data_IF_006218587034
#
_entry.id   IF_006218587034
#
_cell.length_a   1.000
_cell.length_b   1.000
_cell.length_c   1.000
_cell.angle_alpha   90.00
_cell.angle_beta   90.00
_cell.angle_gamma   90.00
#
_symmetry.space_group_name_H-M   'P 1'
#
loop_
_entity.id
_entity.type
_entity.pdbx_description
1 polymer ?
#
# COMPACT_ATOMS: atom_id res chain seq x y z
N UNK A 1 10.38 -19.12 16.87
CA UNK A 1 11.64 -19.62 15.95
C UNK A 1 11.70 -19.60 14.48
N UNK A 2 12.24 -18.37 14.09
CA UNK A 2 12.08 -17.84 12.42
C UNK A 2 12.80 -19.19 11.93
N UNK A 3 11.87 -19.95 11.43
CA UNK A 3 12.40 -21.17 10.38
C UNK A 3 13.42 -20.17 9.43
N UNK A 4 14.76 -20.93 9.40
CA UNK A 4 15.96 -20.23 8.48
C UNK A 4 15.77 -21.13 7.48
N UNK A 5 15.37 -22.13 7.06
CA UNK A 5 15.48 -23.14 5.58
C UNK A 5 15.59 -22.46 4.52
N UNK A 6 16.43 -21.50 4.33
CA UNK A 6 16.87 -20.63 3.41
C UNK A 6 17.33 -21.66 2.11
N UNK A 7 17.29 -23.24 2.12
CA UNK A 7 17.55 -24.33 1.30
C UNK A 7 16.22 -24.84 0.51
N UNK A 8 15.12 -25.05 1.68
CA UNK A 8 13.64 -24.68 1.19
C UNK A 8 13.54 -23.95 0.06
N UNK A 9 13.43 -22.52 1.06
CA UNK A 9 12.87 -21.54 0.01
C UNK A 9 14.15 -21.75 -1.52
N UNK A 10 14.89 -21.56 -1.26
CA UNK A 10 15.72 -22.03 -2.81
C UNK A 10 15.14 -22.85 -3.77
N UNK A 11 15.02 -24.20 -3.31
CA UNK A 11 14.94 -25.32 -4.18
C UNK A 11 12.85 -25.09 -4.24
N UNK A 12 12.33 -24.30 -3.55
CA UNK A 12 10.99 -24.03 -4.08
C UNK A 12 10.72 -23.14 -5.04
N UNK A 13 11.72 -22.09 -5.11
CA UNK A 13 12.15 -20.82 -6.56
C UNK A 13 12.47 -21.91 -7.32
N UNK A 14 13.92 -22.23 -7.29
CA UNK A 14 14.63 -22.68 -8.61
C UNK A 14 14.00 -24.32 -9.09
N UNK A 15 13.25 -24.74 -8.37
CA UNK A 15 12.77 -25.77 -8.84
C UNK A 15 11.55 -26.37 -8.96
N UNK A 16 10.66 -25.64 -8.26
CA UNK A 16 8.85 -25.95 -8.22
C UNK A 16 8.35 -25.28 -8.73
N UNK A 17 9.23 -23.57 -8.85
CA UNK A 17 8.02 -22.52 -9.70
C UNK A 17 8.91 -22.60 -10.90
N UNK A 18 9.90 -22.37 -11.06
CA UNK A 18 10.64 -22.40 -12.34
C UNK A 18 10.29 -23.70 -13.19
N UNK A 19 10.38 -24.59 -12.50
CA UNK A 19 10.58 -25.96 -13.16
C UNK A 19 8.68 -26.07 -13.34
N UNK A 20 7.54 -25.34 -13.26
CA UNK A 20 6.60 -25.41 -13.35
C UNK A 20 5.52 -26.39 -12.65
N UNK A 21 5.95 -26.76 -11.41
CA UNK A 21 5.42 -27.74 -10.78
C UNK A 21 4.50 -27.62 -10.41
N UNK A 22 3.34 -28.39 -9.77
CA UNK A 22 2.13 -27.76 -9.13
C UNK A 22 2.12 -27.30 -7.87
N UNK A 23 3.57 -27.46 -6.81
CA UNK A 23 3.57 -26.68 -5.56
C UNK A 23 4.02 -25.19 -6.29
N UNK A 24 4.79 -25.15 -7.44
CA UNK A 24 5.07 -23.92 -7.37
C UNK A 24 4.28 -23.07 -8.43
N UNK A 25 3.21 -23.54 -9.23
CA UNK A 25 1.97 -22.96 -9.32
C UNK A 25 1.21 -22.29 -8.63
N UNK A 26 0.92 -23.12 -7.59
CA UNK A 26 0.30 -22.58 -6.08
C UNK A 26 1.32 -21.53 -5.69
N UNK A 27 2.06 -21.74 -5.56
CA UNK A 27 3.08 -20.48 -4.74
C UNK A 27 3.20 -19.17 -5.79
N UNK A 28 3.03 -19.53 -7.18
CA UNK A 28 3.74 -18.37 -8.05
C UNK A 28 2.32 -17.58 -7.93
N UNK A 29 1.23 -18.48 -7.40
CA UNK A 29 -0.37 -17.67 -7.37
C UNK A 29 -0.22 -16.43 -6.29
N UNK A 30 0.64 -16.60 -6.05
CA UNK A 30 0.67 -15.30 -4.87
C UNK A 30 0.16 -15.53 -3.36
N UNK A 31 0.21 -14.92 -2.30
CA UNK A 31 -0.23 -14.82 -1.12
C UNK A 31 -1.25 -15.03 -0.80
N UNK A 32 -2.40 -14.16 -1.19
CA UNK A 32 -3.89 -14.64 -1.25
C UNK A 32 -4.17 -15.67 -1.71
N UNK A 33 -3.64 -15.99 -2.83
CA UNK A 33 -4.21 -17.33 -3.54
C UNK A 33 -3.63 -18.66 -2.70
N UNK A 34 -2.11 -18.71 -2.47
CA UNK A 34 -1.64 -19.85 -1.63
C UNK A 34 -2.61 -20.03 0.12
N UNK A 35 -3.05 -18.34 0.22
CA UNK A 35 -3.65 -18.78 1.59
C UNK A 35 -4.97 -19.88 1.42
N UNK A 36 -6.00 -19.22 0.12
CA UNK A 36 -7.43 -19.69 0.36
C UNK A 36 -7.15 -21.21 -0.56
N UNK A 37 -5.77 -21.71 -1.22
CA UNK A 37 -5.45 -23.01 -1.41
C UNK A 37 -5.49 -23.94 -0.04
N UNK A 38 -4.79 -23.63 0.53
CA UNK A 38 -4.46 -23.59 1.72
C UNK A 38 -5.61 -23.93 2.95
N UNK A 39 -6.38 -23.15 3.41
CA UNK A 39 -7.10 -22.67 3.93
C UNK A 39 -6.74 -22.07 5.18
N UNK A 40 -5.49 -21.33 5.26
CA UNK A 40 -5.23 -20.12 6.18
C UNK A 40 -5.79 -18.87 6.06
N UNK A 41 -5.83 -18.30 7.43
CA UNK A 41 -6.60 -17.22 7.80
C UNK A 41 -5.77 -16.15 8.25
N UNK A 42 -4.72 -16.12 8.75
CA UNK A 42 -3.57 -15.16 8.39
C UNK A 42 -2.92 -14.73 7.44
N UNK A 43 -3.69 -14.28 6.71
CA UNK A 43 -3.36 -13.79 5.43
C UNK A 43 -2.76 -12.35 5.38
N UNK A 44 -1.40 -11.60 5.30
CA UNK A 44 -0.95 -10.65 4.99
C UNK A 44 -1.13 -9.67 3.77
N UNK A 45 -2.17 -9.88 3.17
CA UNK A 45 -2.01 -8.78 1.92
C UNK A 45 -3.79 -8.20 1.97
N UNK A 46 -4.01 -6.78 1.14
CA UNK A 46 -4.95 -5.98 0.82
C UNK A 46 -5.12 -6.14 -0.76
N UNK A 47 -6.25 -6.50 -1.39
CA UNK A 47 -6.57 -6.49 -2.38
C UNK A 47 -6.02 -7.28 -2.73
N UNK A 48 -5.29 -8.48 -2.37
CA UNK A 48 -4.72 -9.78 -2.50
C UNK A 48 -2.74 -9.42 -2.97
N UNK A 49 -2.98 -7.85 -2.69
CA UNK A 49 -1.34 -7.79 -2.88
C UNK A 49 -0.34 -7.63 -1.20
N UNK A 50 0.63 -8.55 -1.49
CA UNK A 50 1.41 -8.55 0.22
C UNK A 50 1.43 -7.08 0.83
N UNK A 51 1.34 -7.03 2.03
CA UNK A 51 1.93 -6.63 3.18
C UNK A 51 3.28 -6.28 3.35
N UNK A 52 3.85 -4.86 2.53
CA UNK A 52 5.70 -4.65 2.47
C UNK A 52 5.80 -4.19 3.77
N UNK A 53 7.45 -4.42 4.10
CA UNK A 53 7.93 -4.55 5.01
C UNK A 53 8.42 -3.48 5.95
N UNK A 54 7.14 -2.89 6.14
CA UNK A 54 6.25 -2.18 7.31
C UNK A 54 5.55 -2.26 7.66
N UNK A 55 5.46 -2.93 9.44
CA UNK A 55 3.86 -3.09 10.25
C UNK A 55 2.85 -1.90 10.66
N UNK A 56 1.77 -2.33 10.28
CA UNK A 56 1.20 -1.04 10.39
C UNK A 56 0.58 -1.13 11.73
N UNK A 57 0.54 -2.05 12.79
CA UNK A 57 0.23 -2.19 13.57
C UNK A 57 1.07 -1.06 14.45
N UNK A 58 2.24 -0.58 14.17
CA UNK A 58 3.10 0.38 15.00
C UNK A 58 3.19 1.73 13.90
N UNK A 59 2.97 1.46 12.54
CA UNK A 59 2.65 2.66 11.80
C UNK A 59 1.96 3.05 11.51
N UNK A 60 0.56 3.68 11.74
CA UNK A 60 -0.78 3.79 11.58
C UNK A 60 -0.71 4.08 10.13
N UNK A 61 -0.24 5.06 10.24
CA UNK A 61 -0.18 5.65 8.75
C UNK A 61 -0.17 5.09 7.73
N UNK A 62 0.58 3.78 7.61
CA UNK A 62 0.82 3.11 6.50
C UNK A 62 -0.05 1.86 6.19
N UNK A 63 -0.71 1.64 7.55
CA UNK A 63 -1.87 0.90 7.37
C UNK A 63 -3.22 1.39 6.67
N UNK A 64 -3.35 3.00 6.53
CA UNK A 64 -3.87 3.67 6.58
C UNK A 64 -3.83 3.88 4.62
N UNK A 65 -2.59 3.78 4.15
CA UNK A 65 -2.02 3.94 2.39
C UNK A 65 -2.21 2.55 1.96
N UNK A 66 -2.05 1.60 3.01
CA UNK A 66 -2.02 0.12 2.25
C UNK A 66 -3.41 -0.24 2.16
N UNK A 67 -4.44 0.17 3.14
CA UNK A 67 -5.59 -0.08 3.15
C UNK A 67 -6.16 0.62 1.71
N UNK A 68 -6.21 2.29 1.63
CA UNK A 68 -7.14 3.36 0.77
C UNK A 68 -6.10 3.07 -0.48
N UNK A 69 -5.10 2.23 -0.75
CA UNK A 69 -4.55 2.61 -2.37
C UNK A 69 -5.19 1.83 -3.55
N UNK A 70 -4.84 2.52 -4.24
CA UNK A 70 -6.25 1.72 -5.40
C UNK A 70 -5.30 0.23 -5.80
N UNK A 71 -3.96 0.28 -5.33
CA UNK A 71 -2.99 -0.81 -5.81
C UNK A 71 -3.00 -1.75 -4.66
N UNK A 72 -3.73 -1.89 -3.60
CA UNK A 72 -3.88 -2.80 -2.66
C UNK A 72 -2.34 -1.87 -1.72
N UNK A 73 -2.18 -3.13 -0.78
CA UNK A 73 -1.09 -3.15 0.24
C UNK A 73 0.28 -2.48 -0.33
N UNK A 74 0.50 -1.07 -0.35
CA UNK A 74 1.73 -0.73 -0.98
C UNK A 74 2.82 0.53 -0.28
N UNK A 75 3.82 0.57 -0.32
CA UNK A 75 4.11 1.61 0.42
C UNK A 75 4.79 3.05 -0.46
N UNK A 76 4.90 2.50 -1.74
CA UNK A 76 5.49 3.75 -2.30
C UNK A 76 4.23 4.36 -3.08
N UNK A 77 3.06 4.11 -2.99
CA UNK A 77 1.88 4.83 -3.17
C UNK A 77 1.79 5.26 -1.60
N UNK A 78 2.24 5.70 -1.02
CA UNK A 78 2.15 7.25 0.25
C UNK A 78 2.82 6.56 1.37
N UNK A 79 4.30 7.19 1.61
CA UNK A 79 5.09 6.24 3.23
C UNK A 79 4.60 7.47 4.31
N UNK A 80 3.87 6.94 5.09
CA UNK A 80 3.70 7.79 6.22
C UNK A 80 3.82 7.05 7.27
N UNK A 81 5.46 7.53 7.89
CA UNK A 81 6.42 6.75 8.80
C UNK A 81 5.96 7.47 10.46
N UNK A 82 5.03 8.38 10.57
CA UNK A 82 4.36 9.29 11.42
C UNK A 82 4.39 8.34 12.82
N UNK A 83 4.84 8.55 13.72
CA UNK A 83 4.40 7.90 15.18
C UNK A 83 3.53 9.04 16.44
N UNK A 84 2.88 8.43 16.87
CA UNK A 84 1.75 9.32 17.91
C UNK A 84 0.91 10.52 17.32
N UNK A 85 1.09 10.80 16.49
CA UNK A 85 -0.07 11.34 15.59
C UNK A 85 -1.57 11.37 15.68
N UNK A 86 -2.30 11.80 15.67
CA UNK A 86 -3.80 11.41 15.76
C UNK A 86 -4.33 10.74 14.41
N UNK A 87 -5.24 9.86 14.52
CA UNK A 87 -6.26 9.41 13.30
C UNK A 87 -6.44 10.20 12.34
N UNK A 88 -6.72 11.20 12.63
CA UNK A 88 -7.47 12.36 11.73
C UNK A 88 -6.21 12.83 10.88
N UNK A 89 -4.81 12.87 11.88
CA UNK A 89 -3.61 14.00 10.78
C UNK A 89 -3.36 12.70 10.57
N UNK A 90 -3.06 11.62 10.49
CA UNK A 90 -2.52 10.16 9.99
C UNK A 90 -3.50 10.10 8.33
N UNK A 91 -4.49 10.36 8.45
CA UNK A 91 -5.34 10.00 7.25
C UNK A 91 -5.12 11.35 6.38
N UNK A 92 -4.75 12.55 6.32
CA UNK A 92 -4.61 13.84 5.77
C UNK A 92 -3.12 13.33 5.03
N UNK A 93 -2.40 13.29 6.25
CA UNK A 93 -0.74 12.79 5.95
C UNK A 93 -1.06 11.69 4.68
N UNK A 94 -1.59 10.10 4.84
CA UNK A 94 -1.67 9.75 3.74
C UNK A 94 -2.36 9.84 2.57
N UNK A 95 -3.06 10.83 2.48
CA UNK A 95 -4.42 11.21 1.75
C UNK A 95 -2.86 11.69 0.83
N UNK A 96 -2.19 13.06 1.38
CA UNK A 96 -1.05 14.01 0.81
C UNK A 96 -0.34 13.22 0.15
N UNK A 97 0.60 12.03 0.97
CA UNK A 97 1.57 11.69 0.33
C UNK A 97 1.24 10.42 -0.51
N UNK A 98 -0.58 10.35 -0.67
CA UNK A 98 -0.70 9.48 -1.94
C UNK A 98 -0.87 10.29 -3.32
N UNK A 99 -1.33 11.53 -3.17
CA UNK A 99 -1.40 12.79 -4.15
C UNK A 99 0.17 12.77 -4.78
N UNK A 100 0.96 13.00 -3.61
CA UNK A 100 2.09 12.97 -3.94
C UNK A 100 3.05 12.34 -5.09
N UNK A 101 2.92 10.72 -4.38
CA UNK A 101 3.46 9.67 -4.82
C UNK A 101 2.78 9.63 -6.48
N UNK A 102 1.68 9.90 -6.63
CA UNK A 102 1.09 9.73 -7.88
C UNK A 102 1.67 10.73 -8.83
N UNK A 103 2.03 12.11 -8.40
CA UNK A 103 2.58 13.11 -9.33
C UNK A 103 3.69 12.35 -9.64
N UNK A 104 4.55 11.96 -8.74
CA UNK A 104 5.70 11.43 -8.92
C UNK A 104 5.82 10.22 -9.95
N UNK A 105 4.91 9.07 -10.05
CA UNK A 105 5.25 8.35 -11.31
C UNK A 105 4.54 8.64 -12.33
N UNK A 106 3.54 10.00 -12.24
CA UNK A 106 2.97 10.41 -13.57
C UNK A 106 3.54 11.49 -14.23
N UNK A 107 4.80 12.12 -13.64
CA UNK A 107 5.72 12.77 -14.00
C UNK A 107 6.96 12.04 -14.53
N UNK A 108 7.02 10.88 -14.00
CA UNK A 108 7.87 9.62 -14.42
C UNK A 108 9.35 9.56 -13.32
N UNK A 109 9.61 10.78 -12.42
CA UNK A 109 10.63 11.14 -11.64
C UNK A 109 11.17 9.93 -10.82
N UNK A 110 12.00 9.76 -10.13
CA UNK A 110 11.73 8.55 -8.80
C UNK A 110 11.67 9.26 -7.78
N UNK A 111 10.87 8.42 -6.73
CA UNK A 111 10.24 8.44 -5.83
C UNK A 111 11.72 8.95 -4.36
N UNK A 112 13.10 8.43 -5.04
CA UNK A 112 14.51 9.12 -4.58
C UNK A 112 14.82 9.96 -4.32
N UNK A 113 14.58 11.01 -5.68
CA UNK A 113 14.67 12.21 -5.67
C UNK A 113 14.13 13.18 -4.72
N UNK A 114 13.19 12.87 -3.91
CA UNK A 114 12.20 13.35 -3.02
C UNK A 114 11.75 15.15 -3.49
N UNK A 115 11.50 14.86 -4.83
CA UNK A 115 11.15 15.74 -5.13
C UNK A 115 9.48 16.42 -4.76
N UNK A 116 9.38 17.89 -4.32
CA UNK A 116 8.06 18.55 -3.79
C UNK A 116 7.28 18.65 -5.31
N UNK A 117 6.04 18.36 -5.08
CA UNK A 117 5.06 19.13 -5.92
C UNK A 117 5.29 20.08 -6.59
N UNK A 118 5.72 21.28 -5.73
CA UNK A 118 5.62 22.27 -6.75
C UNK A 118 7.21 22.55 -7.87
N UNK A 119 8.16 21.70 -7.31
CA UNK A 119 9.12 21.29 -8.24
C UNK A 119 8.97 20.25 -9.47
N UNK A 120 8.35 19.74 -8.62
CA UNK A 120 7.78 18.87 -10.53
C UNK A 120 7.09 19.54 -11.09
N UNK A 121 6.25 20.36 -10.94
CA UNK A 121 5.02 21.09 -11.68
C UNK A 121 5.80 22.19 -12.12
N UNK A 122 7.11 23.27 -11.93
CA UNK A 122 8.16 24.03 -12.27
C UNK A 122 8.88 23.15 -13.40
N UNK A 123 9.27 22.13 -12.74
CA UNK A 123 10.08 21.07 -14.17
C UNK A 123 8.86 20.50 -15.26
N UNK A 124 8.13 20.38 -15.22
CA UNK A 124 7.25 19.94 -16.20
C UNK A 124 6.65 21.36 -17.45
N UNK A 125 6.11 22.70 -16.52
CA UNK A 125 5.91 23.75 -17.27
C UNK A 125 7.65 24.18 -17.76
N UNK A 126 8.82 24.21 -17.38
CA UNK A 126 10.10 24.36 -18.47
C UNK A 126 10.28 23.12 -19.65
N UNK A 127 9.58 22.20 -19.26
CA UNK A 127 9.82 20.87 -20.48
C UNK A 127 8.70 21.23 -21.86
N UNK A 128 7.23 22.10 -21.43
CA UNK A 128 6.40 22.00 -22.49
C UNK A 128 6.15 23.81 -22.89
N UNK A 129 6.60 24.33 -21.94
CA UNK A 129 6.20 25.71 -22.10
C UNK A 129 5.23 25.98 -21.37
N UNK A 130 4.60 25.12 -20.95
CA UNK A 130 3.06 25.89 -20.47
C UNK A 130 3.05 25.68 -18.99
N UNK A 131 2.29 27.18 -18.02
CA UNK A 131 2.07 27.04 -16.79
C UNK A 131 1.64 25.87 -16.14
N UNK A 132 2.27 25.12 -15.61
CA UNK A 132 1.84 24.26 -14.28
C UNK A 132 1.92 24.72 -13.04
N UNK A 133 0.69 24.87 -12.41
CA UNK A 133 0.99 25.34 -10.32
C UNK A 133 1.09 23.54 -9.84
N UNK A 134 1.84 23.91 -8.49
CA UNK A 134 1.31 23.11 -7.71
C UNK A 134 0.06 22.01 -7.13
N UNK A 135 -1.41 23.15 -7.41
CA UNK A 135 -2.20 22.90 -7.10
C UNK A 135 -3.22 22.45 -8.35
N UNK A 136 -2.43 22.22 -9.04
CA UNK A 136 -2.82 22.00 -10.55
C UNK A 136 -2.23 20.49 -10.82
N UNK A 137 -1.11 20.11 -10.54
CA UNK A 137 -0.43 19.07 -10.62
C UNK A 137 -1.34 17.83 -9.24
N UNK A 138 -1.74 18.40 -8.38
CA UNK A 138 -2.18 17.55 -7.51
C UNK A 138 -3.61 17.37 -7.70
N UNK A 139 -4.39 18.40 -8.31
CA UNK A 139 -5.55 18.42 -9.22
C UNK A 139 -5.43 16.69 -10.17
N UNK A 140 -4.60 16.86 -10.75
CA UNK A 140 -4.70 15.83 -11.62
C UNK A 140 -3.70 14.57 -10.96
N UNK A 141 -3.50 14.85 -10.23
CA UNK A 141 -3.03 13.09 -9.17
C UNK A 141 -4.20 13.16 -8.91
N UNK A 142 -5.29 13.71 -8.20
CA UNK A 142 -6.50 13.74 -7.43
C UNK A 142 -7.18 12.63 -8.80
N UNK A 143 -7.54 12.73 -9.86
CA UNK A 143 -8.11 12.65 -10.85
C UNK A 143 -7.88 11.47 -11.45
N UNK A 144 -6.70 10.95 -11.45
CA UNK A 144 -5.93 9.65 -11.41
C UNK A 144 -5.84 8.42 -10.29
N UNK A 145 -5.87 8.88 -9.24
CA UNK A 145 -6.10 7.86 -8.52
C UNK A 145 -8.02 7.56 -8.64
N UNK A 146 -8.82 8.74 -8.66
CA UNK A 146 -10.15 8.64 -8.64
C UNK A 146 -10.39 7.38 -10.31
N UNK A 147 -9.77 7.60 -11.18
CA UNK A 147 -9.89 6.95 -12.01
C UNK A 147 -9.12 5.60 -12.00
N UNK A 148 -7.66 5.13 -11.12
CA UNK A 148 -7.57 3.78 -10.82
C UNK A 148 -8.89 3.47 -9.65
N UNK A 149 -9.55 4.21 -8.80
CA UNK A 149 -10.50 3.62 -7.83
C UNK A 149 -11.76 3.35 -8.64
N UNK A 150 -12.22 3.69 -9.65
CA UNK A 150 -13.29 3.63 -10.54
C UNK A 150 -13.20 2.48 -11.38
N UNK A 151 -11.33 2.47 -11.80
CA UNK A 151 -10.96 1.20 -12.23
C UNK A 151 -11.83 -0.51 -11.47
N UNK A 152 -10.88 -0.19 -10.00
CA UNK A 152 -11.04 -0.88 -8.83
C UNK A 152 -12.77 -1.24 -8.48
N UNK A 153 -13.66 -0.20 -8.49
CA UNK A 153 -15.02 -0.36 -8.59
C UNK A 153 -15.41 -1.51 -9.30
N UNK A 154 -15.31 -1.24 -11.06
CA UNK A 154 -15.42 -2.13 -12.23
C UNK A 154 -15.55 -3.14 -12.03
N UNK A 155 -13.84 -3.56 -11.79
CA UNK A 155 -13.36 -5.11 -10.95
C UNK A 155 -14.39 -5.55 -10.21
N UNK A 156 -15.40 -5.00 -9.49
CA UNK A 156 -15.90 -5.75 -8.16
C UNK A 156 -15.02 -5.79 -6.45
N UNK A 157 -14.27 -4.74 -6.88
CA UNK A 157 -13.86 -3.61 -5.34
C UNK A 157 -14.69 -3.06 -4.65
N UNK A 158 -14.97 -2.79 -3.15
CA UNK A 158 -15.57 -2.14 -2.44
C UNK A 158 -15.37 -1.63 -1.52
N UNK A 159 -15.73 -0.97 -0.53
CA UNK A 159 -15.17 -0.39 0.75
C UNK A 159 -14.96 -1.34 2.03
N UNK A 160 -14.83 -2.46 1.40
CA UNK A 160 -14.75 -4.03 2.59
C UNK A 160 -13.02 -4.71 2.00
N UNK A 161 -12.74 -4.14 0.54
CA UNK A 161 -11.40 -4.45 0.30
C UNK A 161 -10.57 -3.15 0.69
N UNK A 162 -11.11 -2.24 1.13
CA UNK A 162 -10.13 -0.92 1.82
C UNK A 162 -9.97 -1.61 3.21
N UNK A 163 -9.60 -2.82 3.66
CA UNK A 163 -9.46 -2.76 4.84
C UNK A 163 -8.08 -3.65 5.84
N UNK A 164 -7.25 -3.34 6.55
CA UNK A 164 -6.56 -4.74 6.81
C UNK A 164 -6.91 -6.08 7.30
N UNK A 165 -6.21 -6.99 6.92
CA UNK A 165 -6.48 -7.99 7.51
C UNK A 165 -6.94 -7.85 8.95
N UNK A 166 -7.60 -8.72 9.55
CA UNK A 166 -8.79 -8.39 11.08
C UNK A 166 -7.20 -9.29 11.82
N UNK A 167 -6.91 -10.19 11.96
CA UNK A 167 -5.58 -10.25 13.06
C UNK A 167 -4.31 -9.32 13.13
N UNK A 168 -4.61 -8.63 12.33
CA UNK A 168 -4.19 -7.00 12.89
C UNK A 168 -4.47 -5.84 13.81
N UNK A 169 -5.74 -6.04 14.04
CA UNK A 169 -6.51 -5.38 14.86
C UNK A 169 -6.59 -6.50 16.36
N UNK A 170 -6.78 -7.64 16.09
CA UNK A 170 -7.21 -8.66 16.86
C UNK A 170 -5.69 -9.06 17.62
N UNK A 171 -4.83 -9.58 17.04
CA UNK A 171 -3.44 -9.99 17.28
C UNK A 171 -2.58 -8.59 18.36
N UNK A 172 -2.40 -8.65 19.12
CA UNK A 172 -1.10 -7.27 20.19
C UNK A 172 0.14 -7.63 19.46
N UNK A 173 1.08 -6.83 19.06
CA UNK A 173 2.35 -7.24 18.90
C UNK A 173 2.89 -6.94 19.81
N UNK A 174 3.69 -7.57 20.38
CA UNK A 174 4.63 -7.29 21.47
C UNK A 174 5.55 -5.88 21.62
N UNK A 175 5.41 -4.77 22.24
CA UNK A 175 6.40 -3.74 21.97
C UNK A 175 7.10 -3.30 23.32
N UNK A 176 8.03 -2.64 23.10
CA UNK A 176 8.87 -1.95 24.63
C UNK A 176 8.16 -1.07 25.41
N UNK A 177 7.20 -0.31 24.51
CA UNK A 177 6.31 0.24 25.67
C UNK A 177 5.24 0.02 25.65
N UNK A 178 4.44 -1.39 25.70
CA UNK A 178 2.91 -1.92 25.71
C UNK A 178 2.60 -2.48 24.55
N UNK A 179 2.05 -3.44 24.43
CA UNK A 179 1.07 -4.05 22.97
C UNK A 179 0.45 -3.21 21.79
N UNK A 180 0.50 -3.80 21.00
CA UNK A 180 0.02 -2.23 20.00
C UNK A 180 -0.79 -3.52 18.70
N UNK A 181 -2.19 -3.11 18.44
CA UNK A 181 -2.64 -3.31 17.21
C UNK A 181 -3.38 -2.41 16.51
N UNK A 182 -3.71 -2.47 15.01
CA UNK A 182 -3.91 -1.93 14.18
C UNK A 182 -5.43 -1.02 14.60
N UNK A 183 -5.33 0.02 15.07
CA UNK A 183 -6.77 0.69 15.49
C UNK A 183 -7.15 1.57 14.87
N UNK A 184 -7.74 2.02 13.59
CA UNK A 184 -7.41 3.27 12.87
C UNK A 184 -9.17 2.46 12.43
N UNK A 185 -10.29 3.20 13.11
CA UNK A 185 -11.60 3.06 12.92
C UNK A 185 -12.14 3.14 11.01
N UNK A 186 -12.95 2.39 10.76
CA UNK A 186 -13.05 2.03 9.06
C UNK A 186 -13.55 3.39 8.36
N UNK A 187 -14.22 4.31 9.38
CA UNK A 187 -14.99 5.14 9.04
C UNK A 187 -13.71 6.09 8.43
N UNK A 188 -12.83 6.06 9.32
CA UNK A 188 -11.39 7.26 9.23
C UNK A 188 -10.86 7.18 7.72
N UNK A 189 -10.57 5.65 7.65
CA UNK A 189 -10.18 5.26 5.99
C UNK A 189 -10.69 5.87 5.12
N UNK A 190 -12.40 5.20 5.21
CA UNK A 190 -12.97 5.26 4.16
C UNK A 190 -12.90 7.61 3.91
N UNK A 191 -12.49 7.98 5.01
CA UNK A 191 -12.85 9.62 4.69
C UNK A 191 -11.31 10.51 3.53
N UNK A 192 -10.21 9.17 3.53
CA UNK A 192 -9.12 9.62 2.38
C UNK A 192 -9.30 9.81 1.02
N UNK A 193 -10.56 9.04 0.50
CA UNK A 193 -10.94 9.84 -0.36
C UNK A 193 -12.45 9.87 -0.36
N UNK A 194 -13.35 9.48 0.74
CA UNK A 194 -14.79 10.17 0.28
C UNK A 194 -14.96 11.44 0.65
#
# INVERSE_FOLDING_TARGET
MYNRDWEGTKRLLDEDVRGGKPLGRIIGGGTAHVAATYGIDRVPVVKGQGLPAWEPRTLKGMGITYSSSPQGADHTAGMVTARGATPDTLVKQSRQEQLTMMAVDSVGVCQFTNALPGDMAAFISERFGEPLSEDELLTLSRDAIETEREFNRRAGFDREDDRLPQWLRDEPLPMPDGPSVFDIEDALIDEVWG
#
